data_IF_439636304265
#
_entry.id   IF_439636304265
#
_cell.length_a   1.000
_cell.length_b   1.000
_cell.length_c   1.000
_cell.angle_alpha   90.00
_cell.angle_beta   90.00
_cell.angle_gamma   90.00
#
_symmetry.space_group_name_H-M   'P 1'
#
loop_
_entity.id
_entity.type
_entity.pdbx_description
1 polymer ?
#
# COMPACT_ATOMS: atom_id res chain seq x y z
N UNK A 1 4.83 16.46 16.93
CA UNK A 1 5.66 15.09 17.26
C UNK A 1 5.56 14.27 16.38
N UNK A 2 4.05 13.91 15.74
CA UNK A 2 4.03 12.86 14.86
C UNK A 2 4.93 13.79 13.42
N UNK A 3 5.05 14.99 12.92
CA UNK A 3 5.43 15.76 11.91
C UNK A 3 7.34 14.76 12.09
N UNK A 4 7.58 15.72 13.33
CA UNK A 4 9.28 15.23 13.78
C UNK A 4 9.68 14.15 13.01
N UNK A 5 8.82 13.12 13.59
CA UNK A 5 9.04 11.52 13.73
C UNK A 5 9.08 10.90 12.07
N UNK A 6 7.99 11.53 11.33
CA UNK A 6 7.81 11.35 10.02
C UNK A 6 9.27 12.16 9.26
N UNK A 7 9.49 13.50 9.39
CA UNK A 7 10.46 13.83 9.00
C UNK A 7 11.41 13.49 8.77
N UNK A 8 12.49 12.82 10.08
CA UNK A 8 13.25 11.46 10.16
C UNK A 8 13.34 10.46 9.62
N UNK A 9 12.44 9.95 9.25
CA UNK A 9 12.02 8.70 8.60
C UNK A 9 12.27 9.32 6.88
N UNK A 10 12.00 10.49 6.57
CA UNK A 10 11.91 10.70 5.11
C UNK A 10 13.11 11.35 4.82
N UNK A 11 13.92 11.93 5.11
CA UNK A 11 15.53 12.76 5.43
C UNK A 11 16.23 11.30 5.28
N UNK A 12 16.24 10.29 5.84
CA UNK A 12 16.68 8.45 5.61
C UNK A 12 16.25 7.93 4.41
N UNK A 13 14.81 8.17 3.65
CA UNK A 13 15.06 8.12 2.48
C UNK A 13 15.41 8.92 1.53
N UNK A 14 15.22 10.22 1.61
CA UNK A 14 16.06 11.28 0.50
C UNK A 14 17.41 11.15 0.52
N UNK A 15 18.42 10.95 1.70
CA UNK A 15 19.59 10.11 1.77
C UNK A 15 20.18 9.51 1.07
N UNK A 16 19.10 8.54 0.92
CA UNK A 16 19.60 7.18 -0.58
C UNK A 16 18.96 7.90 -1.80
N UNK A 17 18.21 8.78 -1.77
CA UNK A 17 17.96 9.30 -3.78
C UNK A 17 16.70 9.35 -3.80
N UNK A 18 15.41 9.08 -2.78
CA UNK A 18 14.31 9.23 -2.71
C UNK A 18 13.85 10.36 -3.04
N UNK A 19 12.93 10.83 -4.19
CA UNK A 19 12.70 11.97 -4.96
C UNK A 19 10.81 11.92 -4.73
N UNK A 20 9.90 10.94 -4.62
CA UNK A 20 8.75 10.84 -4.54
C UNK A 20 8.68 9.81 -3.31
N UNK A 21 7.60 9.92 -2.30
CA UNK A 21 7.10 8.94 -1.77
C UNK A 21 5.64 9.20 -1.15
N UNK A 22 5.11 7.96 -1.25
CA UNK A 22 4.25 7.75 -0.59
C UNK A 22 3.61 7.33 0.86
N UNK A 23 2.68 8.49 1.44
CA UNK A 23 2.59 7.91 2.80
C UNK A 23 0.72 7.95 2.95
N UNK A 24 0.96 6.84 3.59
CA UNK A 24 -0.74 6.22 3.78
C UNK A 24 -1.06 6.58 4.92
N UNK A 25 -2.45 6.76 5.43
CA UNK A 25 -3.16 6.66 6.43
C UNK A 25 -3.63 5.11 7.04
N UNK A 26 -4.15 5.34 8.13
CA UNK A 26 -4.57 3.67 8.38
C UNK A 26 -4.07 3.44 9.74
N UNK A 27 -3.74 3.94 10.79
CA UNK A 27 -3.06 3.90 12.13
C UNK A 27 -4.44 4.94 13.37
N UNK A 28 -5.22 5.75 12.61
CA UNK A 28 -5.95 6.35 13.00
C UNK A 28 -6.86 6.04 13.50
N UNK A 29 -7.50 5.71 12.89
CA UNK A 29 -9.15 4.42 13.47
C UNK A 29 -10.26 5.63 13.42
N UNK A 30 -10.46 6.12 13.49
CA UNK A 30 -10.94 7.87 13.39
C UNK A 30 -10.79 8.44 12.85
N UNK A 31 -12.29 9.45 12.30
CA UNK A 31 -12.25 10.41 11.26
C UNK A 31 -11.21 11.31 11.56
N UNK A 32 -11.42 11.70 12.84
CA UNK A 32 -10.13 12.90 13.46
C UNK A 32 -8.71 12.91 12.98
N UNK A 33 -8.28 11.39 13.59
CA UNK A 33 -6.61 11.19 13.16
C UNK A 33 -6.69 11.24 12.07
N UNK A 34 -7.34 9.93 10.81
CA UNK A 34 -6.82 10.11 9.92
C UNK A 34 -6.61 10.81 9.23
N UNK A 35 -7.45 11.95 9.40
CA UNK A 35 -7.25 13.27 8.78
C UNK A 35 -6.10 13.69 9.03
N UNK A 36 -6.04 13.94 10.44
CA UNK A 36 -4.67 14.54 11.14
C UNK A 36 -3.78 13.69 10.43
N UNK A 37 -3.34 12.54 10.30
CA UNK A 37 -2.52 11.85 9.25
C UNK A 37 -2.33 12.07 8.27
N UNK A 38 -3.14 12.31 7.30
CA UNK A 38 -3.18 12.94 5.97
C UNK A 38 -2.48 14.68 6.16
N UNK A 39 -2.85 15.09 6.89
CA UNK A 39 -2.69 16.59 7.06
C UNK A 39 -1.03 16.42 7.11
N UNK A 40 -0.30 16.02 8.05
CA UNK A 40 0.82 16.09 8.41
C UNK A 40 1.67 15.16 7.25
N UNK A 41 1.29 13.94 6.37
CA UNK A 41 2.07 13.67 5.32
C UNK A 41 2.14 14.43 4.08
N UNK A 42 1.07 15.66 3.99
CA UNK A 42 1.32 16.79 3.24
C UNK A 42 1.90 17.51 3.69
N UNK A 43 2.27 18.13 4.52
CA UNK A 43 3.27 19.16 5.69
C UNK A 43 4.79 18.30 5.37
N UNK A 44 5.13 17.21 5.12
CA UNK A 44 6.72 16.98 4.65
C UNK A 44 6.77 17.59 3.53
N UNK A 45 6.13 17.53 2.32
CA UNK A 45 6.73 18.35 1.46
C UNK A 45 7.01 20.16 0.98
N UNK A 46 6.30 20.35 2.54
CA UNK A 46 6.59 21.72 2.46
C UNK A 46 8.14 21.72 3.02
N UNK A 47 8.23 20.91 3.94
CA UNK A 47 9.54 20.72 5.09
C UNK A 47 11.02 20.49 4.15
N UNK A 48 10.69 19.44 3.18
CA UNK A 48 11.60 18.88 2.51
C UNK A 48 11.40 19.23 0.89
N UNK A 49 12.45 19.04 0.39
CA UNK A 49 12.48 18.87 -1.45
C UNK A 49 12.16 17.56 -1.55
N UNK A 50 10.80 17.13 -1.93
CA UNK A 50 10.24 15.76 -1.74
C UNK A 50 9.64 15.86 -2.22
N UNK A 51 8.34 15.29 -3.50
CA UNK A 51 6.93 14.66 -3.73
C UNK A 51 6.59 13.87 -2.24
N UNK A 52 5.07 14.38 -2.27
CA UNK A 52 4.00 13.52 -1.35
C UNK A 52 3.23 12.52 -2.18
N UNK A 53 3.15 11.73 -2.15
CA UNK A 53 1.62 10.93 -2.81
C UNK A 53 0.75 10.64 -1.38
N UNK A 54 -0.43 10.80 -0.91
CA UNK A 54 -0.94 10.12 -0.04
C UNK A 54 -2.01 9.59 -0.47
N UNK A 55 -2.37 8.35 0.62
CA UNK A 55 -2.93 7.47 -0.15
C UNK A 55 -4.05 7.25 1.55
N UNK A 56 -5.02 7.42 1.21
CA UNK A 56 -6.06 6.73 2.09
C UNK A 56 -6.32 5.85 2.53
N UNK A 57 -6.18 4.72 3.71
CA UNK A 57 -6.12 3.57 4.00
C UNK A 57 -7.31 3.30 5.45
N UNK A 58 -8.05 3.99 5.33
CA UNK A 58 -8.87 3.93 6.75
C UNK A 58 -9.79 2.35 6.59
N UNK A 59 -9.72 1.68 5.51
CA UNK A 59 -10.44 0.58 6.01
C UNK A 59 -8.44 -0.69 5.85
N UNK A 60 -8.14 -0.53 7.14
CA UNK A 60 -6.48 -1.26 7.56
C UNK A 60 -6.73 -2.26 8.64
N UNK A 61 -7.45 -1.50 9.31
CA UNK A 61 -8.10 -2.44 10.89
C UNK A 61 -9.29 -2.35 11.58
N UNK A 62 -9.93 -3.01 12.11
CA UNK A 62 -11.21 -2.91 12.95
C UNK A 62 -10.72 -2.89 13.88
N UNK A 63 -11.24 -1.75 15.02
CA UNK A 63 -10.93 -0.89 16.22
C UNK A 63 -11.86 -2.05 16.99
N UNK A 64 -11.35 -1.60 18.60
CA UNK A 64 -12.06 -2.94 19.15
C UNK A 64 -13.67 -2.54 19.58
N UNK A 65 -14.19 -1.14 19.68
CA UNK A 65 -15.14 -0.54 19.71
C UNK A 65 -16.48 -1.28 18.26
N UNK A 66 -15.61 -1.59 16.83
CA UNK A 66 -16.36 -2.13 16.15
C UNK A 66 -16.12 -3.69 15.92
N UNK A 67 -15.75 -4.46 16.96
CA UNK A 67 -14.98 -5.78 16.80
C UNK A 67 -16.03 -6.65 16.03
N UNK A 68 -15.92 -7.45 15.13
CA UNK A 68 -17.56 -7.91 14.88
C UNK A 68 -18.61 -7.25 14.21
N UNK A 69 -18.11 -6.26 13.78
CA UNK A 69 -18.89 -4.88 12.89
C UNK A 69 -18.30 -4.14 12.14
N UNK A 70 -17.67 -4.59 11.20
CA UNK A 70 -16.85 -4.53 10.34
C UNK A 70 -17.62 -3.10 9.34
N UNK A 71 -18.44 -3.98 8.86
CA UNK A 71 -19.57 -2.97 8.10
C UNK A 71 -20.34 -1.93 8.69
N UNK A 72 -20.15 -1.77 9.80
CA UNK A 72 -20.23 -0.70 10.46
C UNK A 72 -19.30 0.61 10.33
N UNK A 73 -18.23 0.25 10.50
CA UNK A 73 -16.91 0.78 10.48
C UNK A 73 -16.68 1.80 9.25
N UNK A 74 -16.68 0.53 8.34
CA UNK A 74 -16.74 1.10 7.01
C UNK A 74 -17.96 2.52 7.21
N UNK A 75 -19.10 2.19 7.20
CA UNK A 75 -20.52 3.18 7.00
C UNK A 75 -20.14 4.29 7.59
N UNK A 76 -19.71 4.39 9.06
CA UNK A 76 -19.68 5.20 10.51
C UNK A 76 -18.46 5.70 9.90
N UNK A 77 -16.96 5.48 9.89
CA UNK A 77 -15.76 5.74 9.93
C UNK A 77 -15.33 6.34 8.53
N UNK A 78 -15.22 4.81 8.20
CA UNK A 78 -13.91 5.02 6.27
C UNK A 78 -14.80 5.60 5.39
N UNK A 79 -15.73 6.18 5.25
CA UNK A 79 -16.65 6.39 4.53
C UNK A 79 -16.76 7.83 4.30
N UNK A 80 -17.25 8.42 5.52
CA UNK A 80 -17.18 9.83 6.18
C UNK A 80 -15.77 10.24 6.26
N UNK A 81 -15.12 9.76 6.97
CA UNK A 81 -13.33 10.12 6.74
C UNK A 81 -12.41 10.18 5.29
N UNK A 82 -13.20 9.25 4.21
CA UNK A 82 -12.74 9.63 3.21
C UNK A 82 -12.96 10.58 2.43
N UNK A 83 -14.67 10.74 2.14
CA UNK A 83 -15.33 12.11 1.93
C UNK A 83 -14.53 13.40 2.68
N UNK A 84 -14.14 13.21 3.94
CA UNK A 84 -13.72 14.80 4.32
C UNK A 84 -12.16 14.74 4.04
N UNK A 85 -11.26 13.61 3.85
CA UNK A 85 -9.94 13.63 2.99
C UNK A 85 -10.10 14.11 1.28
N UNK A 86 -10.78 13.69 0.99
CA UNK A 86 -11.10 14.31 -0.21
C UNK A 86 -11.68 15.66 -0.49
N UNK A 87 -12.70 16.14 -0.08
CA UNK A 87 -12.92 17.54 0.18
C UNK A 87 -11.91 18.48 1.04
N UNK A 88 -10.86 18.05 1.05
CA UNK A 88 -10.09 18.99 1.76
C UNK A 88 -8.46 18.52 0.89
N UNK A 89 -8.66 18.48 -0.01
CA UNK A 89 -7.49 17.84 -1.41
C UNK A 89 -6.35 17.34 -0.52
N UNK A 90 -6.56 16.29 0.50
CA UNK A 90 -5.55 15.16 0.72
C UNK A 90 -5.23 13.96 0.43
N UNK A 91 -6.26 13.41 -0.64
CA UNK A 91 -5.96 12.03 -1.31
C UNK A 91 -5.67 12.14 -2.56
N UNK A 92 -4.77 11.46 -3.20
CA UNK A 92 -4.61 11.27 -4.21
C UNK A 92 -4.82 9.51 -4.83
N UNK A 93 -4.66 8.56 -3.68
CA UNK A 93 -5.33 6.96 -3.93
C UNK A 93 -6.19 6.52 -2.81
N UNK A 94 -6.88 5.32 -3.08
CA UNK A 94 -7.59 4.94 -1.61
C UNK A 94 -7.05 3.86 -1.90
N UNK A 95 -6.69 3.13 -0.36
CA UNK A 95 -6.20 1.71 -0.36
C UNK A 95 -7.19 0.91 0.66
N UNK A 96 -6.88 -0.23 1.06
CA UNK A 96 -7.54 -1.18 2.00
C UNK A 96 -6.78 -2.30 2.28
N UNK A 97 -7.24 -3.32 3.21
CA UNK A 97 -6.28 -4.47 3.50
C UNK A 97 -7.21 -5.57 3.39
N UNK A 98 -7.13 -6.34 2.57
CA UNK A 98 -8.17 -7.40 2.36
C UNK A 98 -7.31 -8.43 2.76
N UNK A 99 -7.78 -8.88 4.04
CA UNK A 99 -7.25 -10.12 4.86
C UNK A 99 -7.96 -10.82 5.65
N UNK A 100 -8.29 -12.00 6.51
CA UNK A 100 -8.79 -12.39 7.53
C UNK A 100 -8.91 -12.03 8.78
N UNK A 101 -7.80 -10.98 8.88
CA UNK A 101 -7.87 -10.35 10.43
C UNK A 101 -8.49 -8.61 10.26
N UNK A 102 -8.79 -8.23 8.37
CA UNK A 102 -8.95 -7.03 8.65
C UNK A 102 -10.48 -7.42 7.79
N UNK A 103 -10.48 -6.98 6.55
CA UNK A 103 -11.71 -6.85 5.67
C UNK A 103 -11.71 -7.42 4.75
N UNK A 104 -13.11 -8.50 4.19
CA UNK A 104 -13.40 -9.07 3.08
C UNK A 104 -13.30 -8.33 1.77
N UNK A 105 -13.35 -9.10 0.97
CA UNK A 105 -13.63 -8.50 -0.73
C UNK A 105 -15.01 -7.73 -0.94
N UNK A 106 -16.16 -7.97 -0.75
CA UNK A 106 -17.03 -7.21 -0.38
C UNK A 106 -16.93 -6.05 0.34
N UNK A 107 -16.31 -5.75 1.63
CA UNK A 107 -16.31 -4.87 2.46
C UNK A 107 -15.38 -3.88 1.68
N UNK A 108 -14.07 -4.46 0.67
CA UNK A 108 -13.45 -3.66 0.27
C UNK A 108 -13.90 -2.83 -0.95
N UNK A 109 -14.63 -3.60 -1.40
CA UNK A 109 -15.18 -3.45 -3.01
C UNK A 109 -16.32 -1.87 -2.73
N UNK A 110 -16.97 -1.93 -1.29
CA UNK A 110 -17.58 -0.83 -0.90
C UNK A 110 -16.60 0.50 -1.00
N UNK A 111 -15.91 0.29 0.16
CA UNK A 111 -14.92 1.62 -0.40
C UNK A 111 -14.30 1.96 -1.62
N UNK A 112 -13.71 0.84 -2.38
CA UNK A 112 -13.46 1.06 -3.32
C UNK A 112 -14.60 1.67 -4.46
N UNK A 113 -15.61 1.15 -4.49
CA UNK A 113 -16.99 2.26 -4.99
C UNK A 113 -16.96 3.40 -5.15
N UNK A 114 -16.73 3.47 -3.90
CA UNK A 114 -17.20 4.88 -3.11
C UNK A 114 -15.72 5.82 -3.28
N UNK A 115 -14.82 5.20 -3.86
CA UNK A 115 -13.72 6.13 -4.38
C UNK A 115 -13.51 6.24 -5.66
N UNK A 116 -13.96 5.43 -6.84
CA UNK A 116 -14.39 5.29 -8.15
C UNK A 116 -15.63 6.35 -8.17
N UNK A 117 -16.59 6.55 -7.14
CA UNK A 117 -17.45 7.91 -7.15
C UNK A 117 -16.91 8.99 -6.84
N UNK A 118 -15.72 9.53 -6.47
CA UNK A 118 -15.08 10.75 -6.68
C UNK A 118 -13.91 10.40 -7.36
N UNK A 119 -14.26 9.52 -8.09
CA UNK A 119 -12.52 9.34 -9.33
C UNK A 119 -11.40 9.60 -8.75
N UNK A 120 -10.96 9.33 -7.75
CA UNK A 120 -10.29 8.54 -7.29
C UNK A 120 -9.23 7.29 -7.57
N UNK A 121 -8.28 6.76 -7.87
CA UNK A 121 -7.30 5.57 -8.18
C UNK A 121 -7.29 4.74 -6.51
N UNK A 122 -7.26 3.23 -7.04
CA UNK A 122 -7.34 2.27 -5.50
C UNK A 122 -5.91 2.01 -5.05
N UNK A 123 -5.72 0.97 -4.51
CA UNK A 123 -4.66 0.27 -4.10
C UNK A 123 -4.54 -0.55 -3.01
N UNK A 124 -4.67 -2.10 -3.18
CA UNK A 124 -4.77 -3.34 -2.39
C UNK A 124 -3.77 -3.67 -1.14
N UNK A 125 -3.91 -3.57 -0.22
CA UNK A 125 -2.98 -4.58 0.43
C UNK A 125 -3.41 -5.93 0.20
N UNK A 126 -3.20 -7.07 -0.52
CA UNK A 126 -3.91 -7.98 -0.28
C UNK A 126 -3.15 -9.39 -0.30
N UNK A 127 -3.29 -10.56 -0.05
CA UNK A 127 -2.59 -11.75 -0.03
C UNK A 127 -1.50 -12.02 0.80
N UNK A 128 -1.26 -11.21 2.04
CA UNK A 128 0.06 -11.25 2.52
C UNK A 128 -0.10 -12.53 3.63
N UNK A 129 -1.22 -12.57 3.93
CA UNK A 129 -0.63 -13.61 4.96
C UNK A 129 -2.07 -15.06 4.57
N UNK A 130 -2.84 -14.80 3.73
CA UNK A 130 -3.87 -16.24 3.22
C UNK A 130 -4.13 -15.59 1.78
N UNK A 131 -4.92 -16.40 0.85
CA UNK A 131 -5.42 -16.20 -0.53
C UNK A 131 -7.06 -15.39 -0.33
N UNK A 132 -7.38 -14.28 -0.43
CA UNK A 132 -9.28 -13.95 -0.34
C UNK A 132 -9.55 -13.74 -1.66
N UNK A 133 -8.71 -13.48 -2.74
CA UNK A 133 -9.01 -13.01 -4.11
C UNK A 133 -8.91 -11.76 -4.02
N UNK A 134 -8.43 -10.71 -2.79
CA UNK A 134 -8.18 -9.36 -2.68
C UNK A 134 -7.40 -8.95 -4.02
N UNK A 135 -6.56 -9.44 -4.61
CA UNK A 135 -5.56 -9.67 -6.09
C UNK A 135 -6.66 -8.97 -7.62
N UNK A 136 -7.68 -10.04 -7.36
CA UNK A 136 -8.43 -10.43 -8.53
C UNK A 136 -9.80 -8.99 -8.68
N UNK A 137 -9.95 -8.85 -6.97
CA UNK A 137 -10.69 -7.56 -6.67
C UNK A 137 -10.01 -6.73 -7.45
N UNK A 138 -8.53 -6.59 -6.87
CA UNK A 138 -7.95 -4.70 -6.97
C UNK A 138 -7.48 -5.11 -8.68
N UNK A 139 -7.51 -6.01 -9.34
CA UNK A 139 -7.64 -6.17 -10.97
C UNK A 139 -8.62 -5.67 -11.80
N UNK A 140 -9.96 -6.16 -10.91
CA UNK A 140 -11.34 -5.81 -11.57
C UNK A 140 -11.81 -4.23 -11.17
N UNK A 141 -10.80 -3.74 -10.50
CA UNK A 141 -11.08 -2.26 -10.36
C UNK A 141 -9.76 -1.02 -11.41
N UNK A 142 -9.04 -1.72 -11.99
CA UNK A 142 -7.98 -1.64 -12.42
C UNK A 142 -7.02 -0.55 -11.73
N UNK A 143 -6.51 -1.68 -10.51
CA UNK A 143 -5.87 -0.68 -9.67
C UNK A 143 -4.59 -0.28 -10.05
N UNK A 144 -4.03 0.90 -9.31
CA UNK A 144 -2.47 1.41 -9.18
C UNK A 144 -1.54 0.03 -9.08
N UNK A 145 -2.06 -0.58 -7.84
CA UNK A 145 -1.04 -1.51 -7.21
C UNK A 145 -1.81 -2.14 -6.35
N UNK A 146 -1.06 -3.69 -6.56
CA UNK A 146 -1.86 -4.63 -4.90
C UNK A 146 -0.43 -4.96 -4.47
N UNK A 147 -0.36 -5.20 -3.11
CA UNK A 147 0.83 -4.71 -2.14
C UNK A 147 0.87 -5.80 -1.33
N UNK A 148 2.02 -6.59 -1.21
CA UNK A 148 2.16 -8.09 -0.45
C UNK A 148 2.47 -9.17 -1.93
N UNK A 149 1.60 -9.84 -1.88
CA UNK A 149 0.90 -10.97 -2.80
C UNK A 149 1.78 -12.39 -2.59
N UNK A 150 2.05 -12.20 -1.02
CA UNK A 150 2.67 -13.78 -0.32
C UNK A 150 2.01 -14.77 -0.94
N UNK A 151 0.77 -14.58 -0.60
CA UNK A 151 -0.09 -15.90 -0.62
C UNK A 151 -1.19 -16.08 -2.37
N UNK A 152 -0.55 -15.11 -3.22
CA UNK A 152 -0.98 -15.11 -4.51
C UNK A 152 -0.47 -16.03 -5.62
N UNK A 153 -1.61 -16.38 -6.35
CA UNK A 153 -1.20 -17.45 -7.42
C UNK A 153 -1.08 -17.14 -8.70
N UNK A 154 -1.01 -18.21 -9.54
CA UNK A 154 -0.62 -18.25 -11.19
C UNK A 154 -1.83 -17.09 -11.41
N UNK A 155 -3.43 -17.46 -11.38
CA UNK A 155 -4.36 -16.57 -11.93
C UNK A 155 -4.12 -15.19 -11.12
N UNK A 156 -3.39 -15.18 -10.36
CA UNK A 156 -3.50 -13.92 -9.65
C UNK A 156 -2.71 -12.74 -10.78
N UNK A 157 -1.36 -13.90 -10.49
CA UNK A 157 -0.08 -13.09 -11.35
C UNK A 157 -1.00 -12.45 -12.66
N UNK A 158 -1.62 -13.58 -13.54
CA UNK A 158 -2.62 -13.46 -14.90
C UNK A 158 -3.55 -11.97 -14.57
N UNK A 159 -4.55 -11.86 -13.61
CA UNK A 159 -5.16 -10.86 -13.25
C UNK A 159 -4.48 -9.48 -13.25
N UNK A 160 -3.58 -9.43 -12.38
CA UNK A 160 -3.05 -7.99 -12.38
C UNK A 160 -1.93 -7.81 -13.41
N UNK A 161 -1.77 -8.93 -14.64
CA UNK A 161 -1.02 -8.62 -16.16
C UNK A 161 -2.40 -7.87 -17.00
N UNK A 162 -3.37 -8.66 -17.14
CA UNK A 162 -4.58 -8.38 -17.50
C UNK A 162 -5.00 -6.94 -17.17
N UNK A 163 -4.80 -6.37 -15.84
CA UNK A 163 -5.52 -4.89 -15.68
C UNK A 163 -4.34 -3.86 -15.42
N UNK A 164 -2.90 -4.86 -15.82
CA UNK A 164 -1.92 -4.02 -15.98
C UNK A 164 -1.19 -3.22 -14.32
N UNK A 165 -2.28 -3.95 -13.16
CA UNK A 165 -2.04 -3.39 -11.80
C UNK A 165 -1.06 -4.11 -11.51
N UNK A 166 -0.08 -3.12 -10.81
CA UNK A 166 1.73 -3.38 -10.37
C UNK A 166 2.03 -4.04 -9.37
N UNK A 167 2.43 -5.19 -9.03
CA UNK A 167 2.90 -5.82 -7.80
C UNK A 167 3.63 -5.04 -7.37
N UNK A 168 3.56 -4.77 -6.11
CA UNK A 168 4.51 -4.16 -5.02
C UNK A 168 5.10 -5.31 -4.34
N UNK A 169 6.00 -5.72 -3.85
CA UNK A 169 6.67 -6.57 -3.35
C UNK A 169 7.39 -5.70 -2.01
N UNK A 170 7.06 -6.31 -0.92
CA UNK A 170 7.79 -6.11 0.13
C UNK A 170 8.38 -6.64 1.71
N UNK A 171 9.60 -6.86 1.12
CA UNK A 171 10.29 -8.01 1.33
C UNK A 171 10.78 -7.43 2.96
N UNK A 172 10.49 -5.66 4.00
CA UNK A 172 10.88 -5.81 4.77
C UNK A 172 9.80 -6.42 5.99
N UNK A 173 8.76 -6.61 5.47
CA UNK A 173 7.83 -7.14 6.22
C UNK A 173 7.82 -8.38 6.10
N UNK A 174 7.97 -9.29 4.97
CA UNK A 174 8.20 -10.58 4.96
C UNK A 174 9.33 -10.49 5.83
N UNK A 175 10.73 -10.36 5.69
CA UNK A 175 11.63 -10.58 6.95
C UNK A 175 11.23 -10.57 8.48
N UNK A 176 10.46 -9.60 8.66
CA UNK A 176 10.42 -8.98 9.85
C UNK A 176 9.27 -10.00 10.33
N UNK A 177 7.87 -10.34 9.81
CA UNK A 177 6.98 -10.86 10.25
C UNK A 177 7.73 -12.81 10.28
N UNK A 178 8.96 -12.69 9.59
CA UNK A 178 9.55 -14.30 9.35
C UNK A 178 8.50 -15.00 8.62
N UNK A 179 8.07 -14.50 7.35
CA UNK A 179 7.41 -14.41 6.93
C UNK A 179 8.28 -16.10 5.51
N UNK A 180 7.40 -17.24 5.06
CA UNK A 180 8.19 -18.12 4.03
C UNK A 180 7.09 -18.75 3.53
N UNK A 181 6.23 -18.05 3.13
CA UNK A 181 5.56 -18.42 1.83
C UNK A 181 6.01 -17.01 1.57
N UNK A 182 7.24 -16.92 0.05
CA UNK A 182 7.29 -16.01 -0.93
C UNK A 182 6.32 -15.68 -1.93
N UNK A 183 6.29 -14.43 -2.59
CA UNK A 183 5.59 -13.91 -3.73
C UNK A 183 5.70 -14.93 -4.68
N UNK A 184 4.63 -14.71 -5.69
CA UNK A 184 5.18 -15.88 -7.00
C UNK A 184 5.70 -14.86 -7.83
N UNK A 185 7.27 -14.85 -7.91
CA UNK A 185 8.22 -14.14 -8.42
C UNK A 185 8.12 -15.00 -10.15
N UNK A 186 8.45 -15.78 -10.46
CA UNK A 186 8.04 -16.47 -11.34
C UNK A 186 7.01 -16.51 -12.20
N UNK A 187 5.61 -16.89 -11.74
CA UNK A 187 4.69 -16.26 -11.99
C UNK A 187 4.16 -14.57 -12.92
N UNK A 188 4.65 -13.72 -12.04
CA UNK A 188 5.20 -12.46 -12.32
C UNK A 188 5.76 -12.26 -13.43
N UNK A 189 7.41 -12.80 -13.79
CA UNK A 189 7.99 -13.18 -15.02
C UNK A 189 7.36 -13.37 -15.89
N UNK A 190 6.44 -14.68 -15.77
CA UNK A 190 5.94 -15.29 -17.51
C UNK A 190 4.86 -14.34 -17.58
N UNK A 191 3.91 -13.63 -16.74
CA UNK A 191 2.78 -12.81 -17.73
C UNK A 191 3.21 -11.25 -17.24
N UNK A 192 4.68 -11.25 -17.41
CA UNK A 192 5.27 -9.69 -17.24
C UNK A 192 4.69 -8.97 -16.80
N UNK A 193 4.30 -9.36 -15.72
CA UNK A 193 3.66 -8.02 -14.46
C UNK A 193 4.66 -7.00 -13.86
N UNK A 194 4.06 -6.06 -14.32
CA UNK A 194 5.65 -5.22 -13.72
C UNK A 194 5.41 -5.02 -12.08
N UNK A 195 6.91 -5.33 -11.24
CA UNK A 195 7.12 -5.66 -9.80
C UNK A 195 7.70 -4.49 -9.36
N UNK A 196 6.84 -3.55 -8.76
CA UNK A 196 7.92 -2.37 -7.58
C UNK A 196 8.34 -3.11 -6.19
N UNK A 197 8.93 -2.44 -5.42
CA UNK A 197 9.41 -2.59 -4.36
C UNK A 197 9.35 -1.21 -3.31
N UNK A 198 9.15 -1.40 -2.13
CA UNK A 198 8.82 -0.47 -1.61
C UNK A 198 9.25 -1.07 0.23
N UNK A 199 9.55 -0.08 1.17
CA UNK A 199 10.22 -0.37 2.29
C UNK A 199 9.01 -0.91 3.27
N UNK A 200 7.16 -0.11 2.50
CA UNK A 200 6.37 -0.89 4.21
C UNK A 200 6.68 0.22 5.33
N UNK A 201 7.67 1.31 5.20
CA UNK A 201 7.98 1.55 6.41
C UNK A 201 6.85 1.94 7.94
N UNK A 202 7.03 1.22 8.27
CA UNK A 202 5.30 1.17 9.56
C UNK A 202 5.90 0.39 10.49
N UNK A 203 5.44 0.64 11.81
CA UNK A 203 6.00 0.19 13.21
C UNK A 203 5.37 -1.14 13.57
N UNK A 204 4.66 -1.74 12.62
CA UNK A 204 3.79 -2.79 13.04
C UNK A 204 4.82 -4.19 12.26
N UNK A 205 4.77 -4.14 11.50
CA UNK A 205 5.59 -5.32 10.19
C UNK A 205 7.06 -4.41 9.42
N UNK A 206 6.73 -3.43 9.39
CA UNK A 206 8.47 -2.76 8.54
C UNK A 206 9.04 -1.81 8.86
N UNK A 207 9.78 -1.53 10.10
CA UNK A 207 10.46 -1.03 10.99
C UNK A 207 11.87 -0.32 9.76
N UNK A 208 11.71 -0.29 8.45
CA UNK A 208 12.93 -0.03 7.38
C UNK A 208 13.01 1.13 7.07
N UNK A 209 13.29 1.80 7.21
CA UNK A 209 13.56 3.19 6.47
C UNK A 209 14.50 3.67 5.25
N UNK A 210 15.09 2.38 4.88
CA UNK A 210 16.31 2.17 3.66
C UNK A 210 15.67 1.47 2.37
N UNK A 211 15.74 2.19 1.26
CA UNK A 211 15.71 1.97 -0.09
C UNK A 211 16.27 1.12 -0.22
N UNK A 212 17.61 1.13 -0.79
CA UNK A 212 18.84 0.20 -0.80
C UNK A 212 19.25 -0.60 0.37
N UNK A 213 18.78 -1.06 1.21
CA UNK A 213 18.37 -2.71 1.80
C UNK A 213 17.56 -2.96 1.48
N UNK A 214 15.74 -2.52 1.14
CA UNK A 214 15.40 -3.29 0.02
C UNK A 214 15.58 -3.53 -1.05
N UNK A 215 15.89 -2.99 -2.12
CA UNK A 215 16.82 -3.35 -2.97
C UNK A 215 17.55 -4.99 -2.74
N UNK A 216 18.29 -4.75 -1.87
CA UNK A 216 19.30 -5.70 -1.64
C UNK A 216 18.70 -7.04 -0.78
N UNK A 217 17.24 -6.87 -0.34
CA UNK A 217 16.59 -7.76 0.21
C UNK A 217 15.63 -8.61 -0.41
N UNK A 218 15.17 -7.37 -1.48
CA UNK A 218 14.33 -8.11 -2.69
C UNK A 218 15.30 -9.37 -3.57
N UNK A 219 16.67 -8.84 -3.69
CA UNK A 219 17.84 -9.56 -5.08
C UNK A 219 18.05 -11.27 -3.57
N UNK A 220 17.94 -10.90 -2.23
CA UNK A 220 18.34 -11.80 -1.65
C UNK A 220 17.47 -13.00 -0.89
N UNK A 221 16.37 -12.23 -0.69
CA UNK A 221 15.05 -13.02 -0.38
C UNK A 221 13.89 -13.86 -1.43
N UNK A 222 13.92 -12.96 -2.43
CA UNK A 222 13.01 -13.18 -4.23
C UNK A 222 13.72 -13.74 -5.18
N UNK A 223 15.07 -13.49 -4.96
CA UNK A 223 15.71 -13.75 -6.09
C UNK A 223 15.64 -13.03 -7.49
N UNK A 224 15.25 -11.85 -7.19
CA UNK A 224 15.33 -10.69 -7.94
C UNK A 224 16.22 -10.21 -8.77
N UNK A 225 16.57 -9.50 -9.56
CA UNK A 225 17.99 -9.66 -10.56
C UNK A 225 18.15 -7.84 -10.02
N UNK A 226 19.66 -7.25 -10.13
CA UNK A 226 19.66 -6.08 -9.85
C UNK A 226 18.81 -4.92 -10.83
N UNK A 227 18.59 -5.50 -12.05
CA UNK A 227 17.93 -4.42 -13.03
C UNK A 227 16.35 -4.71 -12.53
N UNK A 228 15.91 -5.40 -11.83
CA UNK A 228 14.39 -5.58 -11.58
C UNK A 228 14.18 -5.04 -10.52
N UNK A 229 14.98 -5.07 -9.49
CA UNK A 229 14.62 -4.22 -8.50
C UNK A 229 15.04 -3.36 -8.80
N UNK A 230 16.09 -2.35 -9.19
CA UNK A 230 16.39 -0.81 -9.87
C UNK A 230 15.02 -0.58 -10.59
N UNK A 231 14.31 -1.15 -11.89
CA UNK A 231 13.02 -0.82 -12.08
C UNK A 231 12.48 -0.57 -10.94
N UNK A 232 12.36 -1.75 -10.20
CA UNK A 232 11.31 -1.78 -9.01
C UNK A 232 10.98 -0.99 -8.45
N UNK A 233 12.24 0.25 -7.76
CA UNK A 233 12.06 1.46 -7.25
C UNK A 233 12.17 2.71 -7.69
N UNK A 234 12.32 2.61 -9.09
CA UNK A 234 11.75 3.67 -9.92
C UNK A 234 11.01 3.71 -11.45
N UNK A 235 11.08 3.07 -12.43
CA UNK A 235 9.98 2.99 -13.12
C UNK A 235 8.79 2.39 -12.52
N UNK A 236 8.54 1.65 -12.19
CA UNK A 236 7.43 0.22 -11.56
C UNK A 236 7.03 1.29 -10.47
N UNK A 237 7.47 1.47 -9.63
CA UNK A 237 7.48 2.10 -8.30
C UNK A 237 6.69 3.87 -8.91
N UNK A 238 7.21 4.79 -9.94
CA UNK A 238 6.42 5.33 -10.19
C UNK A 238 4.85 4.79 -11.46
N UNK A 239 5.13 3.62 -11.64
CA UNK A 239 3.41 3.07 -12.32
C UNK A 239 2.58 2.81 -10.98
N UNK A 240 2.89 2.44 -9.59
CA UNK A 240 2.46 1.96 -8.79
C UNK A 240 1.97 3.20 -7.93
N UNK A 241 2.43 4.49 -8.44
CA UNK A 241 1.78 5.81 -7.76
C UNK A 241 0.88 6.33 -8.79
N UNK A 242 1.21 6.50 -9.56
CA UNK A 242 0.09 6.48 -11.01
C UNK A 242 0.66 7.84 -11.07
#
# INVERSE_FOLDING_TARGET
ELLTGALKRADALIAEGTTLIEIKSGYGLDVDTEIKMLRVAREIQLKRDIRVKTSFLGAHAVPKEFKGNADKYIDEICLPALDKAFNEGLVDAVDGFCEGIAFNTDQISRVFNHAKSLGLPVKLHAEQLSNLGGTKLASSFNALSADHLEYANRSDAKALSDSKTVAVILPGAFYTLRETQAPPISDFRDYAVPMALATDCNPGSSPLASLLLTMNMGCTLFRLTPEEVLLGVTRNAAMALG
#
